data_IF_583242714397
#
_entry.id   IF_583242714397
#
_cell.length_a   1.000
_cell.length_b   1.000
_cell.length_c   1.000
_cell.angle_alpha   90.00
_cell.angle_beta   90.00
_cell.angle_gamma   90.00
#
_symmetry.space_group_name_H-M   'P 1'
#
loop_
_entity.id
_entity.type
_entity.pdbx_description
1 polymer ?
#
# COMPACT_ATOMS: atom_id res chain seq x y z
N UNK A 1 15.90 2.58 18.75
CA UNK A 1 16.15 1.49 17.94
C UNK A 1 17.73 2.42 17.29
N UNK A 2 18.34 1.55 16.69
CA UNK A 2 19.35 1.93 15.25
C UNK A 2 19.09 1.82 14.36
N UNK A 3 19.36 3.27 13.32
CA UNK A 3 18.98 2.62 11.86
C UNK A 3 20.35 2.26 11.48
N UNK A 4 19.65 0.51 10.72
CA UNK A 4 20.78 0.35 10.07
C UNK A 4 21.14 0.92 8.79
N UNK A 5 22.21 1.83 8.96
CA UNK A 5 22.70 2.31 7.83
C UNK A 5 23.71 1.37 6.54
N UNK A 6 23.47 0.03 7.04
CA UNK A 6 24.10 -1.04 5.82
C UNK A 6 23.18 -1.16 4.81
N UNK A 7 24.15 -0.89 3.46
CA UNK A 7 23.70 -0.64 2.25
C UNK A 7 22.90 -2.40 2.21
N UNK A 8 22.25 -2.85 1.45
CA UNK A 8 21.71 -4.13 1.21
C UNK A 8 21.53 -4.39 -0.07
N UNK A 9 21.12 -5.38 -1.27
CA UNK A 9 20.02 -5.88 -2.34
C UNK A 9 19.60 -6.75 -1.86
N UNK A 10 18.35 -6.74 -2.84
CA UNK A 10 17.12 -7.58 -2.92
C UNK A 10 16.91 -7.93 -4.29
N UNK A 11 16.76 -8.84 -4.67
CA UNK A 11 16.35 -9.37 -5.50
C UNK A 11 14.60 -9.18 -5.88
N UNK A 12 14.12 -9.37 -6.98
CA UNK A 12 12.88 -9.41 -7.21
C UNK A 12 11.76 -10.15 -5.95
N UNK A 13 12.04 -11.67 -5.70
CA UNK A 13 11.39 -12.16 -4.34
C UNK A 13 11.86 -12.06 -3.17
N UNK A 14 12.71 -11.16 -2.68
CA UNK A 14 13.48 -10.71 -1.63
C UNK A 14 12.58 -9.77 -0.92
N UNK A 15 12.70 -9.60 0.36
CA UNK A 15 11.85 -8.83 1.35
C UNK A 15 11.59 -9.12 1.96
N UNK A 16 10.88 -8.57 3.18
CA UNK A 16 9.80 -9.61 4.52
C UNK A 16 8.46 -9.30 3.44
N UNK A 17 8.39 -10.36 3.73
CA UNK A 17 6.67 -10.52 3.13
C UNK A 17 5.33 -10.63 3.88
N UNK A 18 4.21 -9.64 3.94
CA UNK A 18 3.67 -9.59 4.24
C UNK A 18 2.17 -9.49 3.85
N UNK A 19 1.05 -10.70 4.32
CA UNK A 19 -0.20 -10.77 3.68
C UNK A 19 -1.00 -9.44 4.23
N UNK A 20 -1.58 -8.56 3.67
CA UNK A 20 -2.30 -7.51 4.28
C UNK A 20 -3.74 -7.01 3.52
N UNK A 21 -5.10 -7.77 3.77
CA UNK A 21 -6.54 -7.37 3.87
C UNK A 21 -6.50 -7.70 2.16
N UNK A 22 -6.37 -9.29 1.72
CA UNK A 22 -6.28 -9.89 0.69
C UNK A 22 -4.99 -9.62 -0.54
N UNK A 23 -4.10 -8.90 -0.04
CA UNK A 23 -2.82 -8.54 -0.87
C UNK A 23 -1.73 -9.22 -0.41
N UNK A 24 -0.76 -9.44 -0.89
CA UNK A 24 0.45 -9.65 -0.62
C UNK A 24 1.65 -8.65 -1.07
N UNK A 25 2.75 -7.71 -0.33
CA UNK A 25 3.37 -6.66 0.28
C UNK A 25 4.70 -7.48 0.32
N UNK A 26 5.57 -6.74 -0.24
CA UNK A 26 7.00 -7.27 -0.14
C UNK A 26 7.99 -5.78 0.31
N UNK A 27 8.40 -5.31 1.37
CA UNK A 27 9.12 -4.73 1.74
C UNK A 27 10.42 -4.13 1.37
N UNK A 28 10.60 -3.43 0.89
CA UNK A 28 11.96 -3.53 0.48
C UNK A 28 13.06 -2.47 0.85
N UNK A 29 11.74 -1.33 1.22
CA UNK A 29 13.11 -0.39 2.74
C UNK A 29 11.76 0.05 3.41
N UNK A 30 12.23 0.51 4.81
CA UNK A 30 11.68 1.24 6.00
C UNK A 30 11.97 1.94 6.22
N UNK A 31 11.26 3.05 7.14
CA UNK A 31 11.92 3.91 8.04
C UNK A 31 13.20 3.45 8.88
N UNK A 32 13.41 2.22 9.13
CA UNK A 32 14.08 1.81 10.06
C UNK A 32 15.59 1.76 9.18
N UNK A 33 15.73 1.68 8.04
CA UNK A 33 16.91 1.43 6.70
C UNK A 33 17.40 2.87 6.86
N UNK A 34 16.32 3.97 6.68
CA UNK A 34 16.61 5.69 6.26
C UNK A 34 16.36 6.29 7.41
N UNK A 35 16.77 6.50 8.68
CA UNK A 35 16.03 7.49 9.50
C UNK A 35 14.97 8.07 9.53
N UNK A 36 13.75 7.26 8.95
CA UNK A 36 12.49 7.42 8.82
C UNK A 36 12.28 8.38 7.52
N UNK A 37 13.30 8.25 6.81
CA UNK A 37 12.92 9.31 5.50
C UNK A 37 12.07 8.77 4.45
N UNK A 38 11.64 7.42 4.24
CA UNK A 38 10.92 6.60 3.15
C UNK A 38 10.53 5.50 3.49
N UNK A 39 9.79 5.00 3.12
CA UNK A 39 9.35 3.42 2.46
C UNK A 39 8.97 2.87 1.50
N UNK A 40 9.51 2.03 1.01
CA UNK A 40 9.12 1.21 -0.38
C UNK A 40 8.26 -0.25 0.07
N UNK A 41 7.57 -0.17 -0.71
CA UNK A 41 6.73 -1.91 -0.52
C UNK A 41 6.26 -2.05 -2.31
N UNK A 42 6.76 -3.39 -2.54
CA UNK A 42 6.28 -4.12 -3.66
C UNK A 42 4.92 -4.70 -3.02
N UNK A 43 3.59 -4.30 -4.13
CA UNK A 43 2.50 -4.89 -3.95
C UNK A 43 1.78 -5.84 -4.73
N UNK A 44 1.26 -6.97 -4.61
CA UNK A 44 0.74 -7.90 -5.50
C UNK A 44 -0.65 -7.57 -4.87
N UNK A 45 -1.68 -7.22 -5.74
CA UNK A 45 -3.14 -6.70 -5.31
C UNK A 45 -3.85 -7.48 -6.17
N UNK A 46 -5.30 -8.41 -5.93
CA UNK A 46 -5.89 -9.25 -7.15
C UNK A 46 -6.97 -8.14 -7.25
N UNK A 47 -7.67 -9.02 -8.50
CA UNK A 47 -8.52 -8.27 -9.58
C UNK A 47 -9.41 -7.77 -8.78
N UNK A 48 -10.19 -6.50 -8.65
CA UNK A 48 -11.18 -5.66 -7.71
C UNK A 48 -11.38 -5.34 -6.67
N UNK A 49 -9.50 -5.88 -5.85
CA UNK A 49 -9.27 -5.01 -5.11
C UNK A 49 -9.04 -3.38 -5.01
N UNK A 50 -9.49 -3.05 -4.14
CA UNK A 50 -9.87 -1.36 -3.57
C UNK A 50 -9.66 -1.27 -2.06
N UNK A 51 -8.70 -0.06 -1.58
CA UNK A 51 -8.82 0.11 -0.50
C UNK A 51 -10.22 0.74 0.19
N UNK A 52 -10.27 1.41 1.20
CA UNK A 52 -11.43 2.28 1.74
C UNK A 52 -10.90 3.78 1.17
N UNK A 53 -11.50 4.37 0.80
CA UNK A 53 -11.28 5.95 0.23
C UNK A 53 -10.69 6.91 1.97
N UNK A 54 -9.53 7.19 1.93
CA UNK A 54 -8.64 7.84 2.81
C UNK A 54 -7.65 8.83 2.35
N UNK A 55 -7.53 9.23 3.80
CA UNK A 55 -6.68 10.45 3.45
C UNK A 55 -5.57 10.26 4.80
N UNK A 56 -4.14 10.66 4.08
CA UNK A 56 -3.00 10.53 5.06
C UNK A 56 -2.52 12.17 6.02
N UNK A 57 -2.73 11.86 7.01
CA UNK A 57 -2.00 13.72 7.14
C UNK A 57 -0.47 13.90 7.25
N UNK A 58 -0.01 12.74 7.28
CA UNK A 58 1.60 12.32 7.75
C UNK A 58 2.17 12.26 6.87
N UNK A 59 1.87 11.91 5.44
CA UNK A 59 2.51 11.29 4.44
C UNK A 59 2.04 11.70 3.13
N UNK A 60 2.97 11.98 1.94
CA UNK A 60 2.63 11.61 0.55
C UNK A 60 2.59 10.13 0.15
N UNK A 61 1.87 9.83 -0.48
CA UNK A 61 1.92 8.45 -1.15
C UNK A 61 2.19 8.57 -2.85
N UNK A 62 3.08 7.77 -3.14
CA UNK A 62 3.41 7.31 -4.95
C UNK A 62 3.16 5.99 -4.96
N UNK A 63 2.93 5.41 -6.55
CA UNK A 63 2.49 4.57 -7.24
C UNK A 63 3.42 4.66 -8.18
N UNK A 64 4.17 3.31 -8.49
CA UNK A 64 4.93 3.25 -9.79
C UNK A 64 4.35 1.64 -10.06
N UNK A 65 3.27 1.81 -11.50
CA UNK A 65 2.54 0.36 -11.82
C UNK A 65 3.75 -0.49 -12.47
N UNK A 66 3.68 -1.87 -11.97
CA UNK A 66 4.72 -2.89 -12.28
C UNK A 66 3.72 -3.62 -13.76
N UNK A 67 2.75 -4.14 -13.37
CA UNK A 67 1.66 -5.11 -14.29
C UNK A 67 0.24 -4.83 -14.14
N UNK A 68 -0.41 -4.91 -15.02
CA UNK A 68 -1.96 -4.70 -14.48
C UNK A 68 -2.44 -3.67 -14.62
N UNK A 69 -3.92 -3.23 -14.44
CA UNK A 69 -4.58 -1.66 -14.82
C UNK A 69 -5.40 -1.41 -13.55
N UNK A 70 -5.02 -0.15 -12.96
CA UNK A 70 -5.89 0.37 -11.91
C UNK A 70 -6.24 1.75 -12.02
N UNK A 71 -7.64 1.75 -11.39
CA UNK A 71 -8.08 3.19 -11.47
C UNK A 71 -8.06 4.22 -10.10
N UNK A 72 -7.04 5.34 -10.14
CA UNK A 72 -6.88 5.87 -9.18
C UNK A 72 -7.89 7.41 -9.13
N UNK A 73 -8.14 7.65 -7.75
CA UNK A 73 -8.95 9.01 -7.59
C UNK A 73 -7.77 9.55 -6.53
N UNK A 74 -8.05 10.73 -7.06
CA UNK A 74 -7.52 11.93 -5.53
C UNK A 74 -7.79 13.38 -6.01
N UNK A 75 -9.04 13.74 -5.08
CA UNK A 75 -10.13 14.84 -5.02
C UNK A 75 -10.60 14.65 -6.11
N UNK A 76 -10.73 15.88 -6.99
CA UNK A 76 -11.21 15.52 -8.22
C UNK A 76 -10.80 15.19 -9.02
N UNK A 77 -9.81 14.27 -9.39
CA UNK A 77 -8.97 13.78 -10.41
C UNK A 77 -9.59 12.42 -10.17
N UNK A 78 -9.08 12.12 -11.59
CA UNK A 78 -9.37 10.30 -11.98
C UNK A 78 -8.61 10.10 -12.96
N UNK A 79 -7.89 8.70 -12.88
CA UNK A 79 -6.49 7.90 -13.99
C UNK A 79 -6.87 6.70 -13.98
N UNK A 80 -7.26 6.03 -15.26
CA UNK A 80 -7.04 4.63 -15.28
C UNK A 80 -5.66 4.69 -16.26
N UNK A 81 -4.82 3.79 -15.21
CA UNK A 81 -3.11 3.75 -15.75
C UNK A 81 -2.23 2.38 -15.71
N UNK A 82 -2.18 2.08 -16.47
CA UNK A 82 -1.21 0.88 -16.62
C UNK A 82 0.16 0.63 -16.47
N UNK A 83 1.32 -0.36 -16.88
CA UNK A 83 2.60 -0.18 -16.78
C UNK A 83 3.70 0.50 -16.83
N UNK A 84 4.20 1.30 -16.96
CA UNK A 84 4.84 2.24 -16.35
C UNK A 84 3.97 3.58 -15.88
N UNK A 85 3.07 3.80 -15.68
CA UNK A 85 2.66 5.10 -15.17
C UNK A 85 3.12 5.07 -13.75
N UNK A 86 3.52 6.35 -13.25
CA UNK A 86 3.49 7.24 -12.12
C UNK A 86 2.65 8.01 -11.12
N UNK A 87 2.02 7.43 -10.42
CA UNK A 87 0.58 8.25 -9.96
C UNK A 87 1.76 9.28 -8.06
N UNK A 88 0.83 10.40 -8.18
CA UNK A 88 1.27 10.87 -7.09
C UNK A 88 0.21 11.46 -6.42
N UNK A 89 -0.24 11.15 -4.97
CA UNK A 89 -1.27 10.98 -4.41
C UNK A 89 -0.62 11.95 -2.80
N UNK A 90 -0.97 13.58 -3.08
CA UNK A 90 -0.01 14.51 -1.86
C UNK A 90 -1.21 14.23 -1.17
N UNK A 91 -0.56 14.26 0.73
CA UNK A 91 -1.05 14.11 1.64
C UNK A 91 -2.47 15.26 2.01
N UNK A 92 -3.24 14.96 2.80
CA UNK A 92 -4.64 15.85 2.69
C UNK A 92 -5.72 15.81 1.73
N UNK A 93 -5.13 14.98 1.40
CA UNK A 93 -6.25 14.87 -0.38
C UNK A 93 -6.89 13.53 -0.21
N UNK A 94 -8.62 13.35 0.14
CA UNK A 94 -8.73 11.98 -0.49
C UNK A 94 -8.29 11.18 -1.63
N UNK A 95 -8.33 9.92 -1.67
CA UNK A 95 -7.96 9.53 -2.59
C UNK A 95 -7.83 7.79 -2.14
N UNK A 96 -7.70 7.23 -3.34
CA UNK A 96 -8.20 5.39 -3.66
C UNK A 96 -7.92 5.06 -5.04
N UNK A 97 -7.89 3.57 -4.85
CA UNK A 97 -7.53 2.91 -6.29
C UNK A 97 -8.37 1.84 -6.52
N UNK A 98 -8.34 1.21 -7.66
CA UNK A 98 -9.34 0.10 -7.74
C UNK A 98 -8.38 -0.56 -8.78
N UNK A 99 -8.18 -2.14 -8.90
CA UNK A 99 -7.46 -3.05 -9.74
C UNK A 99 -8.87 -3.70 -10.76
N UNK A 100 -8.40 -3.15 -12.32
CA UNK A 100 -9.40 -3.37 -13.05
C UNK A 100 -9.09 -4.60 -13.72
N UNK A 101 -9.97 -5.19 -14.09
CA UNK A 101 -10.28 -6.23 -15.04
C UNK A 101 -10.08 -7.47 -13.96
N UNK A 102 -9.82 -8.50 -14.87
CA UNK A 102 -9.73 -9.87 -14.09
C UNK A 102 -8.19 -10.63 -14.03
N UNK A 103 -7.21 -9.65 -14.25
CA UNK A 103 -5.88 -10.20 -13.61
C UNK A 103 -5.46 -9.15 -12.38
N UNK A 104 -4.46 -10.24 -11.84
CA UNK A 104 -3.83 -9.03 -10.80
C UNK A 104 -3.00 -8.00 -11.14
N UNK A 105 -3.21 -6.90 -10.19
CA UNK A 105 -1.89 -6.14 -10.44
C UNK A 105 -0.60 -5.97 -9.29
N UNK A 106 0.53 -5.49 -10.13
CA UNK A 106 2.08 -5.03 -9.39
C UNK A 106 2.05 -4.13 -9.09
N UNK A 107 2.85 -2.99 -8.37
CA UNK A 107 3.07 -1.61 -8.52
C UNK A 107 4.23 -1.57 -7.16
N UNK A 108 4.90 -0.66 -6.51
CA UNK A 108 5.25 -0.42 -6.07
C UNK A 108 4.50 0.88 -5.50
N UNK A 109 4.24 0.61 -4.05
CA UNK A 109 4.37 2.16 -3.46
C UNK A 109 5.45 2.70 -2.34
N UNK A 110 5.39 3.83 -2.79
CA UNK A 110 6.60 4.94 -1.99
C UNK A 110 5.70 5.88 -1.35
N UNK A 111 6.09 6.05 -0.04
CA UNK A 111 5.62 7.05 1.27
C UNK A 111 6.45 7.39 1.80
N UNK A 112 6.05 9.29 2.02
CA UNK A 112 7.30 10.02 2.29
C UNK A 112 6.05 10.76 3.42
N UNK A 113 6.62 11.26 4.74
CA UNK A 113 7.95 10.49 5.11
C UNK A 113 7.67 8.86 5.44
N UNK A 114 8.51 7.87 6.00
CA UNK A 114 8.01 6.44 6.57
C UNK A 114 7.24 6.89 7.68
N UNK A 115 6.42 5.42 8.06
CA UNK A 115 5.20 5.33 8.87
C UNK A 115 4.59 4.22 8.52
N UNK A 116 4.00 4.06 7.37
CA UNK A 116 2.87 3.46 7.34
C UNK A 116 2.67 2.33 6.93
N UNK A 117 4.27 2.08 6.26
CA UNK A 117 4.34 0.23 6.54
C UNK A 117 4.33 -0.28 7.84
N UNK A 118 4.37 0.57 9.02
CA UNK A 118 4.60 -0.14 10.16
C UNK A 118 3.00 -0.39 10.61
N UNK A 119 1.83 0.49 10.05
CA UNK A 119 0.72 0.04 9.82
C UNK A 119 -0.11 -1.31 8.77
N UNK A 120 0.84 -1.23 7.95
CA UNK A 120 0.88 -2.46 6.84
C UNK A 120 1.08 -3.86 7.43
N UNK A 121 2.52 -3.42 8.52
CA UNK A 121 2.75 -4.81 9.34
C UNK A 121 2.21 -5.07 10.43
N UNK A 122 1.75 -4.25 10.93
CA UNK A 122 1.05 -4.43 12.43
C UNK A 122 -0.22 -5.17 12.12
N UNK A 123 -1.33 -4.27 10.83
CA UNK A 123 -2.33 -4.97 10.58
C UNK A 123 -2.75 -6.26 9.77
N UNK A 124 -1.19 -6.54 8.81
CA UNK A 124 -0.70 -7.93 8.19
C UNK A 124 -0.35 -9.16 9.19
N UNK A 125 0.00 -9.95 8.35
CA UNK A 125 0.19 -11.11 9.15
C UNK A 125 1.68 -11.52 8.01
N UNK A 126 2.51 -12.24 8.86
CA UNK A 126 3.87 -12.51 7.95
C UNK A 126 3.37 -13.89 6.96
N UNK A 127 3.81 -13.46 5.64
CA UNK A 127 3.05 -14.39 4.39
C UNK A 127 3.58 -15.72 4.15
N UNK A 128 3.09 -16.48 3.97
CA UNK A 128 3.53 -18.36 4.28
C UNK A 128 4.05 -18.51 2.85
N UNK A 129 3.43 -17.81 1.65
CA UNK A 129 4.11 -18.11 0.57
C UNK A 129 4.29 -16.49 -0.31
N UNK A 130 5.02 -16.66 -1.44
CA UNK A 130 5.01 -15.46 -2.13
C UNK A 130 3.75 -14.98 -3.11
N UNK A 131 2.69 -15.60 -2.73
CA UNK A 131 1.25 -15.43 -3.27
C UNK A 131 0.56 -14.91 -2.52
N UNK A 132 -0.75 -14.07 -3.34
CA UNK A 132 -2.11 -13.81 -2.99
C UNK A 132 -2.38 -15.04 -1.62
N UNK A 133 -3.20 -14.48 -0.85
CA UNK A 133 -4.09 -15.12 0.36
C UNK A 133 -5.45 -15.20 -0.46
N UNK A 134 -6.10 -16.40 0.46
CA UNK A 134 -7.03 -16.86 0.21
C UNK A 134 -8.00 -15.10 0.59
N UNK A 135 -8.91 -14.88 -0.11
CA UNK A 135 -9.78 -13.96 0.79
C UNK A 135 -10.37 -14.10 1.84
N UNK A 136 -9.93 -13.05 2.82
CA UNK A 136 -10.18 -12.83 4.21
C UNK A 136 -11.46 -11.59 4.73
N UNK A 137 -12.34 -11.60 5.50
CA UNK A 137 -12.98 -10.38 5.80
C UNK A 137 -11.69 -9.69 6.74
N UNK A 138 -11.90 -8.31 6.62
CA UNK A 138 -10.70 -7.66 6.88
C UNK A 138 -11.44 -7.59 8.96
N UNK A 139 -10.50 -7.74 9.43
CA UNK A 139 -10.45 -7.31 10.98
C UNK A 139 -11.28 -6.28 11.25
N UNK A 140 -12.38 -5.29 11.55
CA UNK A 140 -12.77 -4.16 11.54
C UNK A 140 -12.35 -3.23 12.74
N UNK A 141 -12.55 -4.00 13.51
CA UNK A 141 -12.11 -3.52 15.20
C UNK A 141 -10.70 -3.26 14.94
N UNK A 142 -9.74 -4.13 14.83
CA UNK A 142 -8.37 -4.05 14.63
C UNK A 142 -7.69 -2.82 13.72
N UNK A 143 -8.54 -3.13 12.61
CA UNK A 143 -8.71 -1.49 11.48
C UNK A 143 -8.97 0.03 12.14
N UNK A 144 -10.16 -0.14 12.48
CA UNK A 144 -10.48 1.19 13.58
C UNK A 144 -9.17 1.33 14.22
N UNK A 145 -8.72 0.57 15.44
CA UNK A 145 -7.66 0.62 16.62
C UNK A 145 -6.24 1.38 15.71
N UNK A 146 -5.90 0.75 14.81
CA UNK A 146 -4.62 1.02 13.76
C UNK A 146 -4.90 2.45 13.11
N UNK A 147 -5.63 2.58 12.66
CA UNK A 147 -5.69 3.98 12.01
C UNK A 147 -6.24 4.74 12.84
N UNK A 148 -6.66 5.52 14.34
CA UNK A 148 -6.52 6.12 14.99
C UNK A 148 -4.16 6.36 15.45
N UNK A 149 -4.34 5.14 15.82
CA UNK A 149 -2.23 5.19 15.68
C UNK A 149 -2.08 5.67 14.68
N UNK A 150 -2.05 5.57 13.17
CA UNK A 150 -1.27 5.92 12.38
C UNK A 150 -1.73 7.22 11.31
N UNK A 151 -2.31 8.03 12.23
CA UNK A 151 -2.80 8.96 11.28
C UNK A 151 -3.64 9.42 10.25
N UNK A 152 -4.20 8.32 9.48
CA UNK A 152 -5.02 8.67 8.43
C UNK A 152 -6.56 8.28 8.64
N UNK A 153 -7.08 9.04 8.05
CA UNK A 153 -8.80 8.82 8.01
C UNK A 153 -9.14 8.19 6.99
N UNK A 154 -10.39 7.23 7.85
CA UNK A 154 -11.28 6.47 6.20
C UNK A 154 -12.41 7.48 6.00
N UNK A 155 -12.30 8.15 4.85
CA UNK A 155 -14.13 9.09 4.79
C UNK A 155 -14.47 8.85 3.90
N UNK A 156 -14.62 7.52 3.05
CA UNK A 156 -15.54 6.56 2.25
C UNK A 156 -15.34 5.49 2.35
N UNK A 157 -16.20 4.61 1.33
CA UNK A 157 -15.98 3.21 0.76
C UNK A 157 -15.19 3.01 -0.06
N UNK A 158 -14.83 1.80 -0.28
CA UNK A 158 -13.75 1.67 -1.62
C UNK A 158 -14.35 1.83 -2.60
N UNK A 159 -13.58 2.08 -3.68
CA UNK A 159 -14.13 2.59 -5.14
C UNK A 159 -15.23 1.15 -5.83
N UNK A 160 -16.06 1.64 -6.50
CA UNK A 160 -16.78 0.49 -7.52
C UNK A 160 -17.72 -0.23 -6.22
N UNK A 161 -17.77 0.60 -4.98
CA UNK A 161 -18.88 -0.13 -4.16
C UNK A 161 -19.59 1.09 -3.37
N UNK A 162 -20.20 2.05 -4.49
CA UNK A 162 -20.76 2.93 -4.30
C UNK A 162 -22.27 2.94 -4.19
#
# INVERSE_FOLDING_TARGET
>A
MTSSHEPYFLAREEGQAVWFLGTLMLFKATGQDNAQTFSLIEQTLPPGFAPPLHVHHAEDEAFYILEGELTFVCGEQRWRAGPGAFIFLPRHIPHGFLVEGSQPARLLQFTVPAGLEKFHAEMGEPAQSLTLPSPTPPDLAKMQALTAKYHFEIVGPPLGQE
#
